data_IF_458848823397
#
_entry.id   IF_458848823397
#
_cell.length_a   1.000
_cell.length_b   1.000
_cell.length_c   1.000
_cell.angle_alpha   90.00
_cell.angle_beta   90.00
_cell.angle_gamma   90.00
#
_symmetry.space_group_name_H-M   'P 1'
#
loop_
_entity.id
_entity.type
_entity.pdbx_description
1 polymer ?
#
# COMPACT_ATOMS: atom_id res chain seq x y z
N UNK A 1 -16.47 -8.44 22.77
CA UNK A 1 -16.26 -7.91 21.45
C UNK A 1 -15.74 -6.31 21.91
N UNK A 2 -14.71 -6.07 22.51
CA UNK A 2 -14.58 -4.63 23.05
C UNK A 2 -13.30 -4.85 23.46
N UNK A 3 -12.28 -5.58 23.03
CA UNK A 3 -10.81 -5.47 24.05
C UNK A 3 -10.03 -5.60 22.76
N UNK A 4 -9.98 -5.72 21.58
CA UNK A 4 -8.93 -5.20 20.43
C UNK A 4 -9.21 -3.33 19.90
N UNK A 5 -9.98 -2.34 20.11
CA UNK A 5 -9.83 -1.24 20.01
C UNK A 5 -9.09 -0.62 21.53
N UNK A 6 -8.78 -1.29 22.68
CA UNK A 6 -8.41 -0.43 23.92
C UNK A 6 -6.50 -0.68 23.50
N UNK A 7 -6.29 -1.91 22.72
CA UNK A 7 -5.00 -2.03 22.72
C UNK A 7 -4.11 -0.85 21.60
N UNK A 8 -4.72 -0.76 20.87
CA UNK A 8 -4.20 0.28 19.50
C UNK A 8 -4.01 1.70 20.09
N UNK A 9 -5.25 1.95 20.98
CA UNK A 9 -5.02 3.14 21.61
C UNK A 9 -3.87 3.46 22.85
N UNK A 10 -3.83 2.44 23.82
CA UNK A 10 -2.80 2.29 24.87
C UNK A 10 -1.30 2.41 24.01
N UNK A 11 -0.93 1.78 23.10
CA UNK A 11 0.35 1.79 22.07
C UNK A 11 0.61 3.21 21.98
N UNK A 12 -0.29 4.22 21.66
CA UNK A 12 -0.41 5.62 21.32
C UNK A 12 0.21 6.74 22.22
N UNK A 13 -0.04 6.70 23.06
CA UNK A 13 -0.11 7.21 24.90
C UNK A 13 1.80 7.42 24.95
N UNK A 14 2.27 5.99 24.72
CA UNK A 14 3.68 5.83 25.25
C UNK A 14 4.90 6.73 24.18
N UNK A 15 4.29 6.96 23.29
CA UNK A 15 5.25 8.13 22.29
C UNK A 15 4.60 9.28 22.05
N UNK A 16 4.91 10.42 22.86
CA UNK A 16 4.32 11.91 22.59
C UNK A 16 4.79 12.33 21.32
N UNK A 17 5.01 11.90 20.24
CA UNK A 17 5.61 11.72 19.02
C UNK A 17 4.79 11.74 17.80
N UNK A 18 3.53 11.08 18.24
CA UNK A 18 2.59 10.54 17.01
C UNK A 18 2.39 11.57 15.91
N UNK A 19 2.44 11.61 14.91
CA UNK A 19 1.63 12.30 14.30
C UNK A 19 0.08 12.46 13.65
N UNK A 20 -0.16 13.20 14.06
CA UNK A 20 -2.10 13.43 13.62
C UNK A 20 -2.39 12.23 12.54
N UNK A 21 -3.16 11.66 12.88
CA UNK A 21 -4.02 10.28 12.70
C UNK A 21 -3.93 10.38 11.11
N UNK A 22 -4.34 11.33 10.38
CA UNK A 22 -4.48 11.55 8.91
C UNK A 22 -2.77 11.71 8.00
N UNK A 23 -2.14 11.56 8.68
CA UNK A 23 -0.38 11.21 8.49
C UNK A 23 -0.25 10.42 8.67
N UNK A 24 -0.35 9.29 10.03
CA UNK A 24 0.15 8.36 9.99
C UNK A 24 -0.46 7.38 8.62
N UNK A 25 -1.76 6.99 8.35
CA UNK A 25 -2.87 6.77 6.88
C UNK A 25 -2.18 6.72 6.03
N UNK A 26 -1.70 8.20 5.56
CA UNK A 26 -1.13 8.53 5.00
C UNK A 26 0.61 7.60 4.52
N UNK A 27 1.04 7.35 5.35
CA UNK A 27 2.41 6.80 5.45
C UNK A 27 2.65 5.19 5.83
N UNK A 28 1.68 4.89 6.00
CA UNK A 28 0.97 3.17 5.65
C UNK A 28 0.38 2.67 5.20
N UNK A 29 -0.55 3.37 3.97
CA UNK A 29 -1.49 2.89 3.43
C UNK A 29 -1.61 4.12 1.86
N UNK A 30 -1.70 3.69 0.85
CA UNK A 30 -2.30 4.70 -0.58
C UNK A 30 -3.53 3.92 -0.37
N UNK A 31 -4.22 5.36 -1.04
CA UNK A 31 -5.68 5.16 -0.43
C UNK A 31 -6.70 5.74 -2.16
N UNK A 32 -7.32 5.26 -2.77
CA UNK A 32 -8.03 5.58 -3.74
C UNK A 32 -6.88 4.64 -5.04
N UNK A 33 -7.52 4.69 -5.92
CA UNK A 33 -6.88 3.84 -7.24
C UNK A 33 -5.46 4.86 -7.72
N UNK A 34 -5.95 6.16 -8.13
CA UNK A 34 -4.56 7.13 -8.16
C UNK A 34 -3.62 7.02 -7.85
N UNK A 35 -3.73 7.00 -6.06
CA UNK A 35 -2.40 6.90 -5.49
C UNK A 35 -1.74 5.52 -5.11
N UNK A 36 -2.79 3.86 -5.54
CA UNK A 36 -1.89 2.84 -5.41
C UNK A 36 -1.26 2.74 -6.95
N UNK A 37 -2.22 3.49 -8.12
CA UNK A 37 -1.53 3.25 -9.40
C UNK A 37 -0.28 3.81 -9.56
N UNK A 38 -0.45 5.22 -8.80
CA UNK A 38 0.79 5.69 -8.70
C UNK A 38 2.15 5.37 -7.98
N UNK A 39 2.31 4.54 -6.91
CA UNK A 39 2.52 3.98 -6.39
C UNK A 39 3.40 2.56 -6.80
N UNK A 40 2.74 1.72 -7.36
CA UNK A 40 2.93 0.59 -8.76
C UNK A 40 3.80 1.12 -9.47
N UNK A 41 3.56 2.23 -10.68
CA UNK A 41 4.25 2.48 -11.09
C UNK A 41 5.59 2.75 -11.39
N UNK A 42 6.29 3.26 -9.48
CA UNK A 42 7.50 4.01 -9.29
C UNK A 42 8.18 3.06 -8.68
N UNK A 43 7.49 1.56 -8.04
CA UNK A 43 8.30 0.09 -8.25
C UNK A 43 8.96 0.08 -9.10
N UNK A 44 10.24 -0.57 -9.35
CA UNK A 44 10.91 -1.03 -10.03
C UNK A 44 10.33 -2.16 -10.43
N UNK A 45 10.37 -2.55 -12.04
CA UNK A 45 9.54 -3.77 -12.46
C UNK A 45 10.98 -5.05 -11.85
N UNK A 46 10.25 -6.01 -11.98
CA UNK A 46 11.00 -7.32 -10.62
C UNK A 46 11.69 -7.75 -12.18
N UNK A 47 13.04 -7.76 -12.83
CA UNK A 47 13.45 -8.77 -13.94
C UNK A 47 12.98 -10.26 -13.82
N UNK A 48 12.70 -10.53 -14.72
CA UNK A 48 11.70 -11.52 -14.70
C UNK A 48 13.16 -13.06 -14.69
N UNK A 49 12.59 -14.20 -14.24
CA UNK A 49 13.85 -15.11 -14.05
C UNK A 49 14.54 -15.08 -15.77
N UNK A 50 15.23 -14.92 -16.45
CA UNK A 50 15.50 -15.64 -17.70
C UNK A 50 16.28 -14.80 -18.48
N UNK A 51 16.68 -13.35 -18.11
CA UNK A 51 17.85 -12.60 -18.84
C UNK A 51 18.98 -12.11 -18.19
N UNK A 52 19.79 -13.29 -18.97
CA UNK A 52 21.17 -12.27 -18.72
C UNK A 52 21.66 -11.04 -18.71
N UNK A 53 22.28 -10.48 -17.96
CA UNK A 53 22.39 -9.03 -17.61
C UNK A 53 23.65 -8.67 -18.71
N UNK A 54 22.88 -8.00 -19.22
CA UNK A 54 23.54 -7.07 -20.23
C UNK A 54 23.24 -5.60 -18.80
N UNK A 55 24.66 -5.45 -18.68
CA UNK A 55 24.91 -3.68 -17.90
C UNK A 55 23.95 -3.24 -18.39
N UNK A 56 23.14 -2.44 -17.39
CA UNK A 56 23.28 -0.63 -17.91
C UNK A 56 23.82 0.18 -17.00
N UNK A 57 24.64 0.94 -17.30
CA UNK A 57 25.24 1.75 -16.90
C UNK A 57 24.81 3.01 -15.69
N UNK A 58 24.92 2.46 -14.75
CA UNK A 58 24.34 3.44 -13.42
C UNK A 58 25.00 5.09 -13.88
N UNK A 59 23.78 5.68 -14.07
CA UNK A 59 24.08 6.92 -14.23
C UNK A 59 23.30 7.49 -12.94
N UNK A 60 24.32 7.29 -11.71
CA UNK A 60 23.83 7.64 -10.14
C UNK A 60 23.30 8.65 -10.03
N UNK A 61 22.06 8.83 -9.83
CA UNK A 61 21.44 10.33 -9.77
C UNK A 61 21.04 9.40 -7.64
N UNK A 62 21.84 10.45 -6.95
CA UNK A 62 21.22 10.80 -6.08
C UNK A 62 20.32 10.72 -5.16
N UNK A 63 19.07 10.30 -5.59
CA UNK A 63 17.59 10.80 -4.69
C UNK A 63 17.23 10.03 -3.80
N UNK A 64 17.50 9.72 -2.62
CA UNK A 64 16.69 8.64 -1.54
C UNK A 64 15.33 8.72 -2.11
N UNK A 65 14.82 8.28 -3.29
CA UNK A 65 13.65 7.68 -3.23
C UNK A 65 13.10 7.01 -2.23
N UNK A 66 12.88 7.04 -1.19
CA UNK A 66 11.90 6.25 -0.25
C UNK A 66 11.30 5.40 -1.27
N UNK A 67 11.46 4.27 -1.36
CA UNK A 67 11.02 3.11 -2.12
C UNK A 67 10.20 2.71 -1.07
N UNK A 68 8.74 3.26 -1.20
CA UNK A 68 7.58 2.89 -1.21
C UNK A 68 7.15 1.85 -1.73
N UNK A 69 7.29 0.53 -1.46
CA UNK A 69 6.73 -0.72 -1.92
C UNK A 69 5.68 -1.04 -1.22
N UNK A 70 4.76 -1.41 -2.11
CA UNK A 70 3.43 -2.20 -1.67
C UNK A 70 3.61 -3.18 -1.26
N UNK A 71 3.25 -4.22 -0.28
CA UNK A 71 3.07 -5.43 0.19
C UNK A 71 2.09 -6.43 -0.14
N UNK A 72 1.01 -5.26 -0.51
CA UNK A 72 -0.57 -6.05 -0.93
C UNK A 72 -1.31 -4.59 -1.34
N UNK A 73 -2.71 -4.95 -2.35
CA UNK A 73 -3.62 -3.97 -2.55
C UNK A 73 -4.97 -4.86 -2.19
N UNK A 74 -5.24 -3.63 -1.55
CA UNK A 74 -7.42 -4.09 -1.21
C UNK A 74 -7.65 -3.80 -2.22
N UNK A 75 -8.82 -4.63 -2.78
CA UNK A 75 -9.76 -3.64 -3.92
C UNK A 75 -11.09 -4.25 -3.80
N UNK A 76 -12.26 -3.40 -3.65
CA UNK A 76 -12.94 -3.18 -3.62
C UNK A 76 -14.29 -3.84 -4.29
N UNK A 77 -14.50 -4.65 -4.18
CA UNK A 77 -15.33 -5.58 -5.60
C UNK A 77 -16.58 -4.71 -5.95
N UNK A 78 -17.17 -4.09 -5.06
CA UNK A 78 -18.34 -3.32 -5.78
C UNK A 78 -18.13 -2.18 -6.38
N UNK A 79 -16.70 -1.45 -6.58
CA UNK A 79 -16.75 -0.41 -7.43
C UNK A 79 -17.70 -0.36 -8.88
N UNK A 80 -17.82 0.89 -8.78
CA UNK A 80 -18.88 1.26 -10.29
C UNK A 80 -18.49 2.66 -10.43
N UNK A 81 -18.31 2.31 -11.06
CA UNK A 81 -17.46 1.77 -13.01
C UNK A 81 -16.41 0.74 -12.60
N UNK A 82 -16.71 -0.22 -13.13
CA UNK A 82 -15.57 -1.00 -12.62
C UNK A 82 -14.30 -1.33 -13.88
N UNK A 83 -14.14 0.15 -14.83
CA UNK A 83 -13.27 0.24 -15.67
C UNK A 83 -12.12 1.18 -14.93
N UNK A 84 -12.93 1.70 -13.68
CA UNK A 84 -11.68 2.94 -12.91
C UNK A 84 -10.54 1.77 -12.10
N UNK A 85 -10.82 0.34 -12.02
CA UNK A 85 -10.00 -0.61 -11.57
C UNK A 85 -9.06 -1.81 -12.85
N UNK A 86 -9.66 -1.58 -13.99
CA UNK A 86 -9.34 -3.01 -15.06
C UNK A 86 -7.74 -3.18 -14.90
N UNK A 87 -7.28 -1.71 -14.54
CA UNK A 87 -5.69 -1.96 -14.75
C UNK A 87 -4.84 -2.33 -13.42
N UNK A 88 -5.86 -2.33 -12.49
CA UNK A 88 -4.77 -2.62 -11.43
C UNK A 88 -4.30 -4.16 -11.32
N UNK A 89 -5.12 -5.11 -11.08
CA UNK A 89 -4.73 -6.59 -11.80
C UNK A 89 -3.29 -6.97 -12.36
N UNK A 90 -3.21 -5.99 -13.51
CA UNK A 90 -1.89 -6.29 -14.10
C UNK A 90 -0.74 -5.66 -13.81
N UNK A 91 -1.25 -4.65 -13.46
CA UNK A 91 -0.19 -3.24 -12.74
C UNK A 91 0.14 -4.32 -11.48
N UNK A 92 -0.47 -4.98 -10.48
CA UNK A 92 -0.20 -5.63 -9.32
C UNK A 92 0.75 -6.17 -9.83
N UNK A 93 0.36 -7.73 -10.83
CA UNK A 93 1.08 -9.10 -11.10
C UNK A 93 2.33 -8.13 -11.77
N UNK A 94 2.42 -7.32 -12.33
CA UNK A 94 4.15 -6.82 -13.05
C UNK A 94 4.91 -6.09 -12.11
N UNK A 95 4.41 -5.79 -10.49
CA UNK A 95 5.41 -5.68 -9.76
C UNK A 95 5.20 -6.94 -8.80
N UNK A 96 4.70 -7.90 -8.86
CA UNK A 96 4.49 -9.43 -8.06
C UNK A 96 3.63 -8.83 -6.85
N UNK A 97 2.83 -7.88 -6.58
CA UNK A 97 2.29 -7.32 -5.20
C UNK A 97 0.96 -8.46 -5.63
N UNK A 98 0.27 -9.02 -4.36
CA UNK A 98 -0.56 -9.55 -4.21
C UNK A 98 -2.11 -8.62 -4.03
N UNK A 99 -2.80 -8.59 -5.37
CA UNK A 99 -4.19 -8.01 -5.12
C UNK A 99 -5.03 -8.88 -4.83
N UNK A 100 -6.11 -8.16 -3.52
CA UNK A 100 -7.38 -9.13 -2.78
C UNK A 100 -8.12 -8.10 -2.90
N UNK A 101 -8.86 -8.96 -3.17
CA UNK A 101 -10.72 -8.75 -3.90
C UNK A 101 -11.31 -8.32 -2.65
N UNK A 102 -11.74 -7.42 -1.86
CA UNK A 102 -12.58 -7.59 -0.36
C UNK A 102 -14.21 -7.29 -0.98
N UNK A 103 -15.01 -8.45 -0.59
CA UNK A 103 -16.42 -8.33 -1.00
C UNK A 103 -17.19 -9.10 0.21
N UNK A 104 -17.79 -7.40 0.49
CA UNK A 104 -18.90 -7.48 1.95
C UNK A 104 -20.45 -7.29 1.16
N UNK A 105 -21.34 -8.11 0.74
CA UNK A 105 -22.63 -7.96 0.76
C UNK A 105 -23.10 -6.62 -0.51
N UNK A 106 -21.97 -6.40 -1.18
CA UNK A 106 -21.44 -5.20 -2.01
C UNK A 106 -21.54 -3.74 -1.23
N UNK A 107 -20.83 -3.76 0.18
CA UNK A 107 -20.43 -2.48 1.48
C UNK A 107 -18.56 -2.92 1.22
N UNK A 108 -17.96 -2.98 0.22
CA UNK A 108 -16.83 -3.72 -0.23
C UNK A 108 -15.92 -2.37 0.27
N UNK A 109 -16.50 -1.23 -0.39
CA UNK A 109 -16.02 0.09 -0.47
C UNK A 109 -16.48 0.77 0.75
N UNK A 110 -17.14 0.61 1.46
CA UNK A 110 -17.69 1.08 3.15
C UNK A 110 -16.77 0.72 3.77
N UNK A 111 -16.21 -1.12 4.11
CA UNK A 111 -15.40 -1.67 4.71
C UNK A 111 -13.73 -0.93 4.42
N UNK A 112 -13.72 -1.02 3.42
CA UNK A 112 -11.94 -0.37 3.42
C UNK A 112 -12.05 0.97 3.38
N UNK A 113 -13.21 1.78 3.51
CA UNK A 113 -13.67 2.90 3.74
C UNK A 113 -13.10 3.18 5.42
N UNK A 114 -13.72 2.26 6.09
CA UNK A 114 -14.04 2.23 7.53
C UNK A 114 -12.55 2.01 8.30
N UNK A 115 -11.69 1.41 7.82
CA UNK A 115 -10.30 0.98 8.21
C UNK A 115 -9.65 1.80 7.65
N UNK A 116 -9.84 3.03 7.13
CA UNK A 116 -9.16 3.87 7.11
C UNK A 116 -9.76 5.25 7.72
N UNK A 117 -10.37 5.30 8.08
CA UNK A 117 -11.95 6.44 8.57
C UNK A 117 -11.69 7.28 7.87
N UNK A 118 -12.32 6.83 6.41
CA UNK A 118 -13.01 7.64 5.66
C UNK A 118 -14.45 6.85 5.06
N UNK A 119 -15.23 7.55 4.40
CA UNK A 119 -17.30 7.27 4.17
C UNK A 119 -16.62 6.09 3.21
N UNK A 120 -15.52 6.04 2.37
CA UNK A 120 -15.58 4.86 1.16
C UNK A 120 -14.15 4.93 0.59
N UNK A 121 -13.63 3.77 0.33
CA UNK A 121 -12.57 3.46 -0.45
C UNK A 121 -12.50 2.38 -1.48
N UNK A 122 -12.08 2.64 -2.58
CA UNK A 122 -12.46 1.92 -3.40
C UNK A 122 -10.81 0.98 -3.35
N UNK A 123 -9.99 1.05 -3.47
CA UNK A 123 -8.22 0.96 -3.50
C UNK A 123 -7.68 1.04 -2.04
N UNK A 124 -6.99 0.06 -1.42
CA UNK A 124 -6.18 0.49 -0.55
C UNK A 124 -4.74 0.06 -0.91
N UNK A 125 -4.04 0.07 -0.89
CA UNK A 125 -2.29 -0.21 -0.87
C UNK A 125 -1.79 -0.39 0.63
N UNK A 126 -1.32 -1.34 0.50
CA UNK A 126 -0.19 -1.69 2.21
C UNK A 126 1.23 -1.33 2.15
N UNK A 127 1.44 -0.08 2.42
CA UNK A 127 3.12 -0.01 2.55
C UNK A 127 3.61 -0.81 3.11
N UNK A 128 5.00 -1.25 2.98
CA UNK A 128 6.20 -1.57 3.97
C UNK A 128 6.00 -0.46 4.63
N UNK A 129 6.13 -1.10 5.93
CA UNK A 129 7.02 -0.20 6.96
C UNK A 129 8.80 -0.49 6.63
N UNK A 130 9.29 0.54 6.61
CA UNK A 130 11.14 0.39 6.79
C UNK A 130 11.24 0.03 8.42
N UNK A 131 11.47 -1.26 8.56
CA UNK A 131 11.96 -1.34 9.51
C UNK A 131 13.48 -1.26 9.44
N UNK A 132 14.10 -0.15 10.08
CA UNK A 132 15.48 0.02 10.20
C UNK A 132 15.95 -1.23 10.89
N UNK A 133 17.13 -1.66 9.44
CA UNK A 133 18.20 -2.95 9.71
C UNK A 133 18.86 -2.30 10.78
N UNK A 134 18.40 -2.92 11.98
CA UNK A 134 19.66 -2.85 13.20
C UNK A 134 20.76 -3.45 12.87
N UNK A 135 21.97 -2.86 12.39
CA UNK A 135 22.99 -3.75 12.20
C UNK A 135 23.55 -4.11 12.80
N UNK A 136 23.27 -5.36 13.77
CA UNK A 136 23.79 -6.52 14.90
C UNK A 136 25.54 -6.91 14.05
N UNK A 137 26.26 -5.97 13.97
CA UNK A 137 27.49 -6.66 13.69
C UNK A 137 28.19 -6.20 14.50
#
# INVERSE_FOLDING_TARGET
>A
METLYRETETARILDGNSLPEKIWFKQQFSIGVNDVTRVLERMAPIPQVGSYPAQPHSVSSNRKVTSFQLQAVLLASDCNPRWLTKHLPSLASSRRVPLIYVKDKKGGSLRLGELVKLRTAIAIGVKAKEMPLMNFL
#
